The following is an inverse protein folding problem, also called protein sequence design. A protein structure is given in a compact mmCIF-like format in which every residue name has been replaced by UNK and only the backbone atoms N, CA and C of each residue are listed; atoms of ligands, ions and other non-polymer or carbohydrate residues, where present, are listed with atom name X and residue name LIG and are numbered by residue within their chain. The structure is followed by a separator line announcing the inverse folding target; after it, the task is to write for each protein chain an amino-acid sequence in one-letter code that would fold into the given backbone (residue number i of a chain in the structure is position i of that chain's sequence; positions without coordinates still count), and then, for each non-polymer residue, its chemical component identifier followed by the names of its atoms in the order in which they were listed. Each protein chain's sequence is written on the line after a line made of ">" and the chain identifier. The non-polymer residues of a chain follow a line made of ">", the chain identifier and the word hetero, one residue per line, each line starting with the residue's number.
data_IF_886984560166
#
_entry.id   IF_886984560166
#
_cell.length_a   1.000
_cell.length_b   1.000
_cell.length_c   1.000
_cell.angle_alpha   90.00
_cell.angle_beta   90.00
_cell.angle_gamma   90.00
#
_symmetry.space_group_name_H-M   'P 1'
#
loop_
_entity.id
_entity.type
_entity.pdbx_description
1 polymer ?
#
# COMPACT_ATOMS: atom_id res chain seq x y z
N UNK A 1 16.57 -3.24 19.88
CA UNK A 1 16.35 -2.25 19.10
C UNK A 1 14.68 -2.39 18.87
N UNK A 2 13.72 -0.90 18.49
CA UNK A 2 12.51 -0.76 18.49
C UNK A 2 12.13 -1.43 16.85
N UNK A 3 11.32 -2.01 16.73
CA UNK A 3 10.80 -2.67 15.33
C UNK A 3 9.46 -1.73 15.17
N UNK A 4 9.42 -1.38 13.69
CA UNK A 4 8.94 -0.26 13.28
C UNK A 4 7.83 -1.04 11.82
N UNK A 5 7.03 -1.20 12.70
CA UNK A 5 5.72 -1.63 11.68
C UNK A 5 5.49 -0.67 10.68
N UNK A 6 5.33 -0.81 9.61
CA UNK A 6 5.17 0.26 8.28
C UNK A 6 4.15 -0.92 7.26
N UNK A 7 2.92 -0.47 6.81
CA UNK A 7 1.87 -0.97 5.85
C UNK A 7 2.45 -0.58 4.52
N UNK A 8 3.11 -1.97 4.05
CA UNK A 8 3.20 -1.35 2.44
C UNK A 8 2.52 -2.18 1.82
N UNK A 9 2.09 -1.05 0.74
CA UNK A 9 1.20 -1.52 -0.21
C UNK A 9 1.50 -1.52 -1.64
N UNK A 10 1.68 -2.36 -2.14
CA UNK A 10 3.22 -2.69 -3.59
C UNK A 10 2.20 -1.70 -4.60
N UNK A 11 0.62 -1.52 -4.70
CA UNK A 11 -0.03 -0.80 -5.63
C UNK A 11 0.33 -1.69 -7.24
N UNK A 12 -0.21 -0.90 -8.12
CA UNK A 12 0.09 -1.45 -9.47
C UNK A 12 0.82 -1.31 -10.20
N UNK A 13 0.86 -1.68 -11.48
CA UNK A 13 1.66 -1.24 -12.62
C UNK A 13 2.73 -1.63 -12.36
N UNK A 14 3.99 -0.46 -12.39
CA UNK A 14 5.29 -0.66 -11.93
C UNK A 14 5.65 -0.42 -10.28
N UNK A 15 4.69 -0.59 -9.74
CA UNK A 15 4.46 -0.54 -8.27
C UNK A 15 4.83 -1.83 -7.52
N UNK A 16 4.26 -2.91 -7.68
CA UNK A 16 5.48 -4.15 -6.93
C UNK A 16 7.05 -3.95 -7.53
N UNK A 17 7.25 -4.06 -8.58
CA UNK A 17 9.24 -3.68 -8.98
C UNK A 17 9.74 -3.02 -7.74
N UNK A 18 9.29 -1.37 -7.32
CA UNK A 18 9.46 -0.45 -7.17
C UNK A 18 9.45 -0.98 -5.68
N UNK A 19 8.08 -1.36 -4.86
CA UNK A 19 8.71 -1.57 -3.49
C UNK A 19 8.98 -2.46 -3.07
N UNK A 20 9.28 -3.70 -3.93
CA UNK A 20 10.58 -4.45 -3.51
C UNK A 20 11.65 -4.15 -3.66
N UNK A 21 12.16 -3.17 -4.86
CA UNK A 21 13.69 -2.13 -5.12
C UNK A 21 13.60 -1.37 -3.73
N UNK A 22 12.65 -0.85 -3.15
CA UNK A 22 12.77 -0.44 -1.59
C UNK A 22 12.87 -1.27 -0.62
N UNK A 23 12.18 -2.28 -0.57
CA UNK A 23 12.69 -3.44 0.50
C UNK A 23 14.00 -3.67 0.61
N UNK A 24 14.24 -4.07 -0.37
CA UNK A 24 15.85 -4.24 -0.29
C UNK A 24 16.99 -3.61 -0.41
N UNK A 25 16.89 -2.39 -0.75
CA UNK A 25 17.33 -1.02 0.16
C UNK A 25 17.58 -0.86 1.66
N UNK A 26 16.39 -1.02 2.15
CA UNK A 26 16.17 -1.25 3.92
C UNK A 26 16.63 -2.46 4.46
N UNK A 27 16.24 -3.42 3.80
CA UNK A 27 17.47 -4.51 4.46
C UNK A 27 18.61 -4.13 4.06
N UNK A 28 19.27 -4.39 3.02
CA UNK A 28 20.48 -3.90 3.02
C UNK A 28 21.20 -2.92 4.06
N UNK A 29 20.37 -1.29 3.92
CA UNK A 29 20.61 -0.43 5.12
C UNK A 29 21.13 -0.84 6.82
N UNK A 30 20.05 -2.08 7.20
CA UNK A 30 19.34 -2.59 8.32
C UNK A 30 18.58 -1.89 8.82
N UNK A 31 18.03 -1.67 8.05
CA UNK A 31 16.77 -0.28 8.89
C UNK A 31 15.44 -0.82 9.31
N UNK A 32 15.87 -0.67 10.78
CA UNK A 32 14.40 -1.96 11.83
C UNK A 32 13.18 -1.76 11.22
N UNK A 33 12.70 -1.69 10.70
CA UNK A 33 11.53 -1.99 9.71
C UNK A 33 10.80 -3.25 9.60
N UNK A 34 9.47 -3.32 10.12
CA UNK A 34 8.64 -4.59 9.11
C UNK A 34 7.49 -3.89 8.78
N UNK A 35 7.64 -5.00 7.67
CA UNK A 35 6.64 -4.74 6.13
C UNK A 35 5.69 -5.44 6.65
N UNK A 36 4.26 -4.28 6.95
CA UNK A 36 2.72 -5.54 6.63
C UNK A 36 2.51 -5.21 5.47
N UNK A 37 2.70 -6.13 4.73
CA UNK A 37 1.98 -6.11 3.33
C UNK A 37 0.59 -5.83 3.08
N UNK A 38 -0.33 -5.21 2.76
CA UNK A 38 -1.70 -5.12 2.45
C UNK A 38 -1.84 -4.37 1.09
N UNK A 39 -3.11 -4.64 0.21
CA UNK A 39 -3.51 -4.49 -1.04
C UNK A 39 -4.23 -3.06 -1.20
N UNK A 40 -4.18 -2.58 -2.00
CA UNK A 40 -5.47 -1.49 -2.98
C UNK A 40 -4.94 -1.37 -4.30
N UNK A 41 -6.32 -0.81 -4.77
CA UNK A 41 -5.87 -0.66 -6.12
C UNK A 41 -6.84 -1.82 -7.28
N UNK A 42 -5.75 -1.96 -8.26
CA UNK A 42 -6.39 -3.26 -9.51
C UNK A 42 -6.33 -4.64 -8.31
N UNK A 43 -4.83 -4.58 -8.35
CA UNK A 43 -4.85 -5.74 -7.57
C UNK A 43 -5.82 -6.20 -5.96
N UNK A 44 -6.16 -5.11 -5.65
CA UNK A 44 -7.32 -5.09 -4.56
C UNK A 44 -8.42 -5.46 -4.54
N UNK A 45 -8.86 -5.01 -6.19
CA UNK A 45 -10.23 -5.58 -6.83
C UNK A 45 -9.64 -7.20 -7.12
N UNK A 46 -8.80 -7.49 -7.89
CA UNK A 46 -8.84 -8.62 -8.15
C UNK A 46 -9.12 -9.90 -7.16
N UNK A 47 -8.00 -9.85 -5.86
CA UNK A 47 -8.23 -10.69 -4.71
C UNK A 47 -8.88 -10.03 -3.83
N UNK A 48 -9.67 -9.33 -3.49
CA UNK A 48 -10.54 -9.16 -2.55
C UNK A 48 -12.10 -8.40 -2.70
N UNK A 49 -12.34 -8.24 -4.10
CA UNK A 49 -13.18 -7.37 -5.02
C UNK A 49 -14.09 -6.11 -4.62
N UNK A 50 -12.64 -5.19 -4.14
CA UNK A 50 -13.04 -3.95 -3.88
C UNK A 50 -11.45 -3.54 -3.47
N UNK A 51 -11.43 -2.10 -4.53
CA UNK A 51 -10.28 -1.26 -4.80
C UNK A 51 -9.36 -0.89 -3.60
N UNK A 52 -9.99 -0.91 -2.41
CA UNK A 52 -9.50 -0.54 -1.15
C UNK A 52 -10.17 -1.29 0.42
N UNK A 53 -9.79 -2.43 0.45
CA UNK A 53 -10.24 -3.17 1.07
C UNK A 53 -10.16 -2.39 3.22
N UNK A 54 -11.12 -2.68 3.59
CA UNK A 54 -11.23 -1.83 5.10
C UNK A 54 -9.90 -2.48 5.81
N UNK A 55 -10.01 -3.49 6.01
CA UNK A 55 -8.69 -4.35 6.40
C UNK A 55 -7.44 -3.06 6.16
N UNK A 56 -7.13 -2.94 5.01
CA UNK A 56 -5.84 -2.21 4.45
C UNK A 56 -5.70 -0.30 5.62
N UNK A 57 -7.14 0.03 5.30
CA UNK A 57 -7.28 0.96 5.98
C UNK A 57 -7.33 1.12 7.44
N UNK A 58 -7.55 0.04 7.91
CA UNK A 58 -7.67 -0.62 9.65
C UNK A 58 -6.05 -0.98 9.43
N UNK A 59 -5.44 -1.20 9.18
CA UNK A 59 -3.73 -1.02 9.30
C UNK A 59 -2.94 -0.01 9.39
N UNK A 60 -3.67 0.99 8.09
CA UNK A 60 -2.87 2.09 7.88
C UNK A 60 -3.01 2.91 9.45
N UNK A 61 -4.66 2.93 9.72
CA UNK A 61 -5.13 3.36 11.26
C UNK A 61 -4.44 2.79 12.42
N UNK A 62 -3.88 1.45 12.14
CA UNK A 62 -3.50 0.96 13.24
C UNK A 62 -1.90 1.33 13.68
N UNK A 63 -1.14 1.59 12.36
CA UNK A 63 0.17 1.28 12.72
C UNK A 63 0.76 2.94 12.21
N UNK A 64 -0.20 3.74 11.71
CA UNK A 64 0.16 5.09 11.18
C UNK A 64 1.32 5.72 9.83
N UNK A 65 2.07 4.77 9.63
CA UNK A 65 3.09 4.88 8.45
C UNK A 65 2.48 3.72 7.23
N UNK A 66 2.45 4.09 6.45
CA UNK A 66 2.20 3.06 4.96
C UNK A 66 2.84 4.03 4.01
N UNK A 67 3.80 2.68 3.58
CA UNK A 67 4.16 3.35 2.06
C UNK A 67 3.55 2.53 0.77
N UNK A 68 3.29 3.09 0.26
CA UNK A 68 2.70 3.11 -1.42
C UNK A 68 2.90 3.20 -2.39
N UNK A 69 3.47 2.05 -3.30
CA UNK A 69 3.65 2.62 -4.21
C UNK A 69 2.71 3.06 -5.32
N UNK A 70 2.57 3.45 -6.82
CA UNK A 70 1.31 3.93 -7.67
C UNK A 70 0.12 3.18 -7.58
N UNK A 71 -1.16 3.52 -7.40
CA UNK A 71 -2.29 2.50 -7.72
C UNK A 71 -3.01 3.71 -9.17
N UNK A 72 -3.56 2.46 -9.76
CA UNK A 72 -4.23 2.87 -10.97
C UNK A 72 -5.72 2.95 -10.70
N UNK A 73 -5.64 4.77 -11.61
CA UNK A 73 -7.19 4.91 -11.62
C UNK A 73 -7.53 4.94 -13.44
N UNK A 74 -8.91 4.36 -13.25
CA UNK A 74 -9.35 4.66 -14.48
C UNK A 74 -9.97 6.42 -14.99
N UNK A 75 -9.53 6.01 -16.34
CA UNK A 75 -9.83 7.37 -16.81
C UNK A 75 -11.42 7.23 -17.38
N UNK A 76 -12.31 8.60 -17.02
CA UNK A 76 -13.30 8.61 -17.79
C UNK A 76 -14.60 7.71 -17.21
N UNK A 77 -14.26 6.45 -16.20
CA UNK A 77 -15.55 5.54 -15.31
C UNK A 77 -14.15 4.80 -14.70
N UNK A 78 -15.30 3.97 -13.76
CA UNK A 78 -15.13 3.07 -13.37
C UNK A 78 -15.16 3.59 -11.57
N UNK A 79 -13.90 3.13 -10.73
CA UNK A 79 -14.05 3.30 -9.50
C UNK A 79 -13.44 4.77 -8.92
N UNK A 80 -13.81 5.25 -8.15
CA UNK A 80 -12.85 6.29 -6.92
C UNK A 80 -11.37 5.66 -7.20
N UNK A 81 -10.95 6.91 -7.31
CA UNK A 81 -9.19 6.88 -7.14
C UNK A 81 -9.03 6.31 -5.89
N UNK A 82 -8.39 5.65 -5.40
CA UNK A 82 -7.68 4.58 -4.46
C UNK A 82 -6.89 6.07 -3.60
N UNK A 83 -6.02 6.51 -4.26
CA UNK A 83 -5.29 8.02 -3.70
C UNK A 83 -5.81 8.87 -2.90
N UNK A 84 -6.80 9.47 -2.87
CA UNK A 84 -8.06 10.25 -2.71
C UNK A 84 -8.98 9.46 -1.76
N UNK A 85 -9.28 8.55 -2.28
CA UNK A 85 -10.24 7.74 -0.47
C UNK A 85 -9.36 6.92 0.35
N UNK A 86 -7.95 6.93 0.28
CA UNK A 86 -6.96 6.55 0.86
C UNK A 86 -6.59 7.95 2.21
N UNK A 87 -6.39 9.47 1.64
CA UNK A 87 -5.92 10.86 1.90
C UNK A 87 -7.69 11.22 2.63
N UNK A 88 -9.06 10.37 2.42
CA UNK A 88 -9.96 11.18 2.78
C UNK A 88 -10.34 10.18 4.51
N UNK A 89 -10.03 8.87 4.12
CA UNK A 89 -10.45 7.98 4.95
C UNK A 89 -9.28 7.91 6.51
N UNK A 90 -8.15 8.45 6.28
CA UNK A 90 -7.22 8.40 7.41
C UNK A 90 -6.93 9.95 7.56
#
# INVERSE_FOLDING_TARGET
>A
MSDHPVVLIPGDGIGPEIADAVRRIFSAAKAPVTWLEHHAGITALEKHGEVLPESTLEAVRAHRVALKGPCTTPVGGGFRSVNVSLRKGL
#
